data_IF_961297144505
#
_entry.id   IF_961297144505
#
_cell.length_a   1.000
_cell.length_b   1.000
_cell.length_c   1.000
_cell.angle_alpha   90.00
_cell.angle_beta   90.00
_cell.angle_gamma   90.00
#
_symmetry.space_group_name_H-M   'P 1'
#
loop_
_entity.id
_entity.type
_entity.pdbx_description
1 polymer ?
#
# COMPACT_ATOMS: atom_id res chain seq x y z
N UNK A 1 -5.35 21.55 4.10
CA UNK A 1 -4.34 21.01 4.82
C UNK A 1 -4.79 19.18 4.38
N UNK A 2 -5.76 18.78 5.67
CA UNK A 2 -6.28 17.19 5.19
C UNK A 2 -7.22 16.90 4.16
N UNK A 3 -7.72 17.54 3.52
CA UNK A 3 -8.46 17.77 2.10
C UNK A 3 -7.43 18.04 0.92
N UNK A 4 -5.67 18.34 1.05
CA UNK A 4 -4.51 19.02 0.18
C UNK A 4 -4.14 16.96 -0.15
N UNK A 5 -4.53 16.50 1.28
CA UNK A 5 -3.44 15.73 1.06
C UNK A 5 -4.55 14.16 0.91
N UNK A 6 -5.91 13.97 1.21
CA UNK A 6 -6.81 12.65 0.63
C UNK A 6 -7.95 13.70 0.09
N UNK A 7 -8.22 14.66 -0.61
CA UNK A 7 -9.15 14.92 -1.17
C UNK A 7 -9.75 13.85 -2.26
N UNK A 8 -9.33 13.20 -2.84
CA UNK A 8 -9.67 12.33 -4.26
C UNK A 8 -9.85 11.10 -3.18
N UNK A 9 -9.75 10.90 -2.10
CA UNK A 9 -9.89 9.87 -1.37
C UNK A 9 -11.11 9.88 -0.21
N UNK A 10 -11.79 10.86 -0.06
CA UNK A 10 -12.92 11.19 0.91
C UNK A 10 -13.85 10.49 0.04
N UNK A 11 -14.70 10.19 -0.72
CA UNK A 11 -16.50 9.71 -1.72
C UNK A 11 -15.84 8.39 -2.11
N UNK A 12 -14.15 7.57 -2.37
CA UNK A 12 -14.09 6.61 -3.23
C UNK A 12 -13.79 5.37 -1.98
N UNK A 13 -13.84 4.13 -2.69
CA UNK A 13 -13.49 3.11 -2.01
C UNK A 13 -12.09 3.17 -1.66
N UNK A 14 -11.72 3.01 -0.68
CA UNK A 14 -9.86 2.83 -0.17
C UNK A 14 -9.24 1.81 0.42
N UNK A 15 -8.83 0.85 0.16
CA UNK A 15 -7.92 -0.08 1.50
C UNK A 15 -6.64 0.11 1.90
N UNK A 16 -6.62 0.67 2.75
CA UNK A 16 -5.48 0.86 3.15
C UNK A 16 -4.32 0.15 4.02
N UNK A 17 -3.15 -0.13 3.36
CA UNK A 17 -2.50 -1.38 3.77
C UNK A 17 -0.44 -0.70 3.87
N UNK A 18 0.18 -1.24 4.63
CA UNK A 18 1.40 -1.37 4.65
C UNK A 18 2.11 -2.00 4.34
N UNK A 19 3.43 -2.22 5.62
CA UNK A 19 3.97 -4.00 6.32
C UNK A 19 3.07 -4.60 7.13
N UNK A 20 2.80 -4.15 8.47
CA UNK A 20 2.33 -4.70 9.49
C UNK A 20 1.09 -4.03 9.88
N UNK A 21 0.29 -3.24 9.41
CA UNK A 21 -0.93 -2.58 9.61
C UNK A 21 -0.73 -0.83 10.65
N UNK A 22 0.02 -0.96 11.42
CA UNK A 22 0.88 0.01 12.00
C UNK A 22 0.53 1.51 11.25
N UNK A 23 0.96 1.75 10.50
CA UNK A 23 0.80 3.18 9.31
C UNK A 23 -0.44 3.39 8.73
N UNK A 24 -1.29 2.14 7.98
CA UNK A 24 -2.12 1.74 7.66
C UNK A 24 -3.60 2.24 8.30
N UNK A 25 -2.93 1.86 9.69
CA UNK A 25 -4.59 2.36 10.77
C UNK A 25 -4.22 3.56 11.11
N UNK A 26 -3.42 4.45 11.11
CA UNK A 26 -3.89 6.45 11.00
C UNK A 26 -4.09 6.73 9.49
N UNK A 27 -4.07 5.99 8.95
CA UNK A 27 -4.89 6.53 7.52
C UNK A 27 -6.20 6.46 7.32
N UNK A 28 -6.64 4.58 7.84
CA UNK A 28 -7.82 4.55 7.91
C UNK A 28 -8.47 5.65 8.78
N UNK A 29 -8.29 5.57 9.92
CA UNK A 29 -8.51 6.55 11.12
C UNK A 29 -8.92 8.08 10.71
N UNK A 30 -8.06 8.52 9.62
CA UNK A 30 -8.11 9.94 9.41
C UNK A 30 -9.51 10.08 8.46
N UNK A 31 -9.20 8.94 7.20
CA UNK A 31 -10.60 8.54 6.40
C UNK A 31 -11.69 8.53 6.99
N UNK A 32 -11.76 7.34 7.80
CA UNK A 32 -12.86 7.36 8.50
C UNK A 32 -13.33 8.04 9.64
N UNK A 33 -13.10 8.57 10.61
CA UNK A 33 -13.16 9.57 11.42
C UNK A 33 -13.14 10.43 11.39
N UNK A 34 -11.80 11.01 10.67
CA UNK A 34 -12.03 12.83 10.46
C UNK A 34 -12.56 12.89 9.48
N UNK A 35 -12.61 11.99 8.32
CA UNK A 35 -13.10 12.72 6.67
C UNK A 35 -14.14 12.14 6.29
N UNK A 36 -15.14 10.95 7.10
CA UNK A 36 -16.28 10.85 7.26
C UNK A 36 -16.24 9.56 5.99
N UNK A 37 -15.27 8.98 5.23
CA UNK A 37 -15.22 8.27 4.36
C UNK A 37 -15.50 6.39 5.00
N UNK A 38 -16.86 6.43 4.93
CA UNK A 38 -17.92 5.32 5.08
C UNK A 38 -17.28 3.71 4.47
N UNK A 39 -16.61 4.29 3.02
CA UNK A 39 -15.90 3.05 2.39
C UNK A 39 -14.81 2.75 2.34
N UNK A 40 -13.44 3.03 3.03
CA UNK A 40 -12.23 2.96 3.92
C UNK A 40 -12.19 1.76 4.82
N UNK A 41 -11.34 0.23 3.67
CA UNK A 41 -11.30 -0.47 4.74
C UNK A 41 -9.75 -0.36 5.65
N UNK A 42 -9.35 -0.98 6.41
CA UNK A 42 -8.18 -1.26 6.85
C UNK A 42 -7.70 -3.05 6.59
N UNK A 43 -6.31 -3.37 5.60
CA UNK A 43 -5.92 -4.07 5.48
C UNK A 43 -4.55 -4.13 6.63
N UNK A 44 -5.19 -5.05 7.95
CA UNK A 44 -4.32 -5.29 9.25
C UNK A 44 -3.15 -6.31 8.71
N UNK A 45 -3.04 -7.29 8.36
CA UNK A 45 -2.27 -8.05 7.81
C UNK A 45 -1.39 -7.70 6.97
N UNK A 46 -2.03 -6.73 6.15
CA UNK A 46 -1.02 -5.62 5.46
C UNK A 46 0.40 -6.73 4.43
N UNK A 47 1.06 -6.58 4.01
CA UNK A 47 2.12 -7.31 3.14
C UNK A 47 2.54 -8.75 3.87
N UNK A 48 2.76 -8.73 5.31
CA UNK A 48 3.18 -9.66 5.55
C UNK A 48 2.44 -10.81 5.72
N UNK A 49 0.98 -10.96 5.75
CA UNK A 49 -0.08 -11.79 5.86
C UNK A 49 -0.08 -11.60 3.82
N UNK A 50 -0.35 -10.71 3.01
CA UNK A 50 -0.31 -10.99 1.89
C UNK A 50 0.69 -11.77 1.25
N UNK A 51 2.23 -12.00 1.91
CA UNK A 51 3.31 -12.46 1.26
C UNK A 51 3.18 -14.09 1.49
N UNK A 52 2.36 -14.68 2.59
CA UNK A 52 2.05 -16.07 3.10
C UNK A 52 1.77 -16.77 2.42
N UNK A 53 0.85 -16.46 1.06
CA UNK A 53 0.35 -17.15 0.04
C UNK A 53 1.25 -17.38 -0.93
N UNK A 54 2.01 -17.98 -1.53
CA UNK A 54 2.44 -17.92 -2.77
C UNK A 54 1.96 -18.21 -3.93
N UNK A 55 0.38 -17.84 -3.90
CA UNK A 55 -0.33 -17.83 -5.03
C UNK A 55 -0.55 -16.60 -5.46
N UNK A 56 -0.71 -16.03 -4.27
CA UNK A 56 -1.30 -14.48 -4.53
C UNK A 56 -0.14 -13.55 -5.43
N UNK A 57 -1.09 -12.45 -6.13
CA UNK A 57 -0.47 -12.21 -7.02
C UNK A 57 0.67 -11.27 -6.60
N UNK A 58 2.29 -11.14 -7.09
CA UNK A 58 3.18 -9.63 -6.41
C UNK A 58 3.92 -9.55 -7.75
N UNK A 59 3.73 -8.23 -7.83
CA UNK A 59 4.90 -7.82 -8.81
C UNK A 59 6.17 -7.53 -8.25
N UNK A 60 6.93 -7.42 -8.50
CA UNK A 60 8.27 -7.07 -8.24
C UNK A 60 9.17 -6.16 -9.13
N UNK A 61 9.81 -5.09 -8.52
CA UNK A 61 10.19 -4.31 -9.40
C UNK A 61 11.86 -4.84 -9.77
N UNK A 62 12.73 -5.07 -10.57
CA UNK A 62 14.05 -5.65 -10.95
C UNK A 62 14.75 -4.72 -9.94
N UNK A 63 15.56 -5.51 -8.95
CA UNK A 63 16.74 -4.76 -8.02
C UNK A 63 17.55 -4.06 -9.27
N UNK A 64 18.24 -2.95 -8.47
CA UNK A 64 18.97 -1.91 -9.49
C UNK A 64 20.29 -2.78 -9.89
N UNK A 65 20.75 -3.60 -8.88
CA UNK A 65 22.17 -4.70 -9.48
C UNK A 65 22.03 -5.34 -10.65
N UNK A 66 20.51 -6.20 -10.68
CA UNK A 66 20.11 -6.62 -11.63
C UNK A 66 19.71 -5.84 -12.99
N UNK A 67 19.46 -4.70 -12.41
CA UNK A 67 19.68 -3.54 -13.73
C UNK A 67 20.82 -3.25 -14.89
N UNK A 68 21.71 -3.45 -13.19
CA UNK A 68 23.26 -2.50 -13.77
C UNK A 68 24.35 -3.88 -14.38
N UNK A 69 23.42 -5.49 -14.18
CA UNK A 69 24.33 -6.46 -14.45
C UNK A 69 23.85 -6.36 -16.11
N UNK A 70 22.10 -6.56 -16.35
CA UNK A 70 21.56 -6.31 -17.39
C UNK A 70 22.09 -5.26 -18.67
N UNK A 71 22.44 -3.92 -17.94
CA UNK A 71 22.81 -2.49 -18.68
C UNK A 71 24.60 -3.32 -19.19
N UNK A 72 25.23 -3.69 -18.46
CA UNK A 72 26.50 -3.84 -19.01
C UNK A 72 26.97 -5.33 -19.55
N UNK A 73 25.72 -6.26 -19.67
CA UNK A 73 25.96 -7.52 -20.32
C UNK A 73 26.87 -8.07 -19.71
N UNK A 74 27.06 -8.30 -18.45
CA UNK A 74 27.75 -8.75 -17.27
C UNK A 74 27.12 -9.80 -16.86
N UNK A 75 26.62 -11.34 -17.82
CA UNK A 75 26.27 -12.17 -17.78
C UNK A 75 27.49 -13.42 -18.61
#
# INVERSE_FOLDING_TARGET
MLNEIYGDMRSKPVVSYCNTGHWAAMNWFVLSELLGNENVTLYDGSMVEWTQDSNRPLIKEKSNFTKIKEFFRLG
#
